data_IF_847531854227
#
_entry.id   IF_847531854227
#
_cell.length_a   1.000
_cell.length_b   1.000
_cell.length_c   1.000
_cell.angle_alpha   90.00
_cell.angle_beta   90.00
_cell.angle_gamma   90.00
#
_symmetry.space_group_name_H-M   'P 1'
#
loop_
_entity.id
_entity.type
_entity.pdbx_description
1 polymer ?
#
# COMPACT_ATOMS: atom_id res chain seq x y z
N UNK A 1 -8.20 25.52 -36.41
CA UNK A 1 -8.94 23.82 -35.82
C UNK A 1 -7.85 22.85 -36.13
N UNK A 2 -6.87 22.60 -34.87
CA UNK A 2 -5.86 21.81 -35.05
C UNK A 2 -6.48 20.69 -33.29
N UNK A 3 -7.07 19.61 -33.10
CA UNK A 3 -7.64 18.72 -31.71
C UNK A 3 -5.77 18.09 -31.82
N UNK A 4 -5.35 18.65 -30.55
CA UNK A 4 -4.72 17.31 -30.10
C UNK A 4 -4.44 17.37 -28.46
N UNK A 5 -5.60 16.21 -28.53
CA UNK A 5 -5.80 16.24 -26.55
C UNK A 5 -5.08 14.29 -26.72
N UNK A 6 -3.98 14.84 -26.26
CA UNK A 6 -2.88 13.98 -25.59
C UNK A 6 -2.90 13.88 -23.98
N UNK A 7 -3.47 12.94 -23.55
CA UNK A 7 -3.02 12.37 -22.37
C UNK A 7 -2.55 11.41 -21.80
N UNK A 8 -1.30 11.45 -21.71
CA UNK A 8 -0.22 10.58 -22.06
C UNK A 8 -0.15 9.98 -20.29
N UNK A 9 -0.71 9.66 -18.87
CA UNK A 9 -0.53 9.35 -17.70
C UNK A 9 -0.85 8.48 -16.96
N UNK A 10 -1.94 7.25 -17.58
CA UNK A 10 -1.96 6.20 -16.95
C UNK A 10 -1.10 5.07 -16.74
N UNK A 11 0.21 4.81 -17.07
CA UNK A 11 1.01 4.10 -16.91
C UNK A 11 2.05 4.51 -15.65
N UNK A 12 2.65 5.72 -15.76
CA UNK A 12 3.49 6.02 -14.87
C UNK A 12 3.12 5.43 -13.13
N UNK A 13 1.73 5.77 -13.06
CA UNK A 13 1.35 6.10 -11.32
C UNK A 13 1.11 4.13 -11.26
N UNK A 14 1.17 3.21 -12.04
CA UNK A 14 1.49 1.67 -11.58
C UNK A 14 2.75 0.88 -10.73
N UNK A 15 3.42 1.59 -11.98
CA UNK A 15 5.55 1.15 -11.50
C UNK A 15 5.69 2.14 -9.83
N UNK A 16 5.39 3.51 -10.12
CA UNK A 16 5.48 4.42 -9.02
C UNK A 16 5.04 3.55 -7.99
N UNK A 17 3.76 2.95 -7.56
CA UNK A 17 2.89 2.49 -6.60
C UNK A 17 3.50 1.22 -6.10
N UNK A 18 4.09 0.29 -7.08
CA UNK A 18 4.50 -0.73 -6.89
C UNK A 18 6.06 -0.39 -6.01
N UNK A 19 6.92 0.27 -6.54
CA UNK A 19 8.26 0.89 -5.63
C UNK A 19 7.86 1.28 -4.10
N UNK A 20 6.38 2.13 -4.15
CA UNK A 20 6.40 2.82 -2.64
C UNK A 20 6.27 1.03 -2.24
N UNK A 21 5.21 0.29 -2.86
CA UNK A 21 5.05 -1.00 -1.70
C UNK A 21 6.26 -1.98 -1.80
N UNK A 22 7.41 -1.84 -2.79
CA UNK A 22 8.36 -2.39 -1.75
C UNK A 22 9.08 -1.77 -0.97
N UNK A 23 9.22 -0.37 -1.12
CA UNK A 23 9.97 0.74 -0.04
C UNK A 23 9.00 -0.31 1.46
N UNK A 24 7.77 0.00 1.47
CA UNK A 24 6.91 -0.47 2.51
C UNK A 24 6.89 -1.58 3.43
N UNK A 25 7.64 -2.59 1.88
CA UNK A 25 8.14 -4.29 2.82
C UNK A 25 9.03 -4.20 3.82
N UNK A 26 9.66 -3.63 3.34
CA UNK A 26 10.64 -3.02 4.61
C UNK A 26 10.33 -2.97 5.96
N UNK A 27 9.71 -1.92 5.99
CA UNK A 27 8.70 -1.21 7.55
C UNK A 27 8.32 -2.02 7.86
N UNK A 28 7.14 -2.62 6.63
CA UNK A 28 5.99 -3.96 7.19
C UNK A 28 6.58 -5.31 8.20
N UNK A 29 8.01 -5.28 7.14
CA UNK A 29 8.72 -6.13 8.40
C UNK A 29 8.78 -6.39 9.37
N UNK A 30 8.90 -4.79 10.15
CA UNK A 30 9.06 -4.60 11.71
C UNK A 30 7.58 -4.64 12.15
N UNK A 31 6.68 -4.60 12.11
CA UNK A 31 5.31 -4.92 12.17
C UNK A 31 5.03 -5.89 12.45
N UNK A 32 3.42 -5.81 13.51
CA UNK A 32 2.58 -6.82 13.73
C UNK A 32 1.64 -7.17 12.91
N UNK A 33 1.81 -7.56 11.79
CA UNK A 33 1.03 -8.06 10.87
C UNK A 33 -0.70 -8.55 11.91
N UNK A 34 -0.36 -8.78 12.84
CA UNK A 34 -2.25 -9.47 13.71
C UNK A 34 -2.42 -8.24 14.13
N UNK A 35 -2.42 -7.41 14.09
CA UNK A 35 -2.65 -5.90 14.34
C UNK A 35 -3.49 -5.17 12.97
N UNK A 36 -2.22 -5.09 12.25
CA UNK A 36 -2.94 -4.73 10.96
C UNK A 36 -3.38 -5.07 9.92
N UNK A 37 -3.42 -6.50 9.86
CA UNK A 37 -4.24 -7.16 8.44
C UNK A 37 -5.63 -7.16 8.79
N UNK A 38 -6.13 -7.42 10.15
CA UNK A 38 -7.56 -7.13 10.75
C UNK A 38 -8.52 -5.93 10.25
N UNK A 39 -7.83 -4.80 10.32
CA UNK A 39 -7.95 -3.23 9.95
C UNK A 39 -8.33 -3.57 8.56
N UNK A 40 -7.21 -3.74 7.85
CA UNK A 40 -7.15 -3.82 6.40
C UNK A 40 -8.62 -4.71 5.75
N UNK A 41 -8.85 -5.99 6.72
CA UNK A 41 -10.08 -6.78 5.99
C UNK A 41 -11.45 -5.72 6.48
N UNK A 42 -11.69 -5.09 7.97
CA UNK A 42 -12.28 -4.66 7.91
C UNK A 42 -12.62 -3.02 7.29
N UNK A 43 -11.82 -2.54 6.90
CA UNK A 43 -12.22 -1.27 5.82
C UNK A 43 -12.19 -1.91 4.08
N UNK A 44 -12.43 -3.51 4.48
CA UNK A 44 -12.88 -4.06 2.75
C UNK A 44 -11.48 -3.72 1.80
N UNK A 45 -10.42 -3.59 2.14
CA UNK A 45 -9.01 -3.96 1.47
C UNK A 45 -8.88 -4.96 0.71
N UNK A 46 -8.67 -6.12 1.79
CA UNK A 46 -8.93 -7.52 1.89
C UNK A 46 -10.06 -8.17 2.19
N UNK A 47 -10.07 -9.54 1.96
CA UNK A 47 -10.92 -10.14 2.13
C UNK A 47 -10.63 -11.45 3.28
N UNK A 48 -11.28 -12.21 4.26
CA UNK A 48 -11.27 -13.05 4.51
C UNK A 48 -10.23 -14.22 4.31
N UNK A 49 -10.51 -14.38 3.02
CA UNK A 49 -9.50 -15.53 2.54
C UNK A 49 -8.52 -14.95 2.33
N UNK A 50 -8.36 -13.60 1.74
CA UNK A 50 -6.70 -13.06 1.51
C UNK A 50 -6.21 -12.97 2.99
N UNK A 51 -6.98 -12.53 4.33
CA UNK A 51 -6.60 -12.47 5.39
C UNK A 51 -5.46 -14.05 5.87
N UNK A 52 -6.99 -15.36 5.07
CA UNK A 52 -5.86 -16.61 5.72
C UNK A 52 -5.21 -16.64 4.83
N UNK A 53 -4.78 -16.47 3.85
CA UNK A 53 -3.79 -16.57 2.84
C UNK A 53 -2.39 -16.08 3.39
N UNK A 54 -2.35 -14.53 4.10
CA UNK A 54 -1.33 -14.14 4.78
C UNK A 54 -1.10 -14.97 5.64
N UNK A 55 -1.71 -15.46 6.69
CA UNK A 55 -1.74 -15.51 7.89
C UNK A 55 -0.99 -17.30 7.69
N UNK A 56 -1.43 -17.90 6.75
CA UNK A 56 -1.00 -19.25 5.96
C UNK A 56 0.41 -19.14 5.64
N UNK A 57 1.25 -18.10 5.98
CA UNK A 57 2.84 -18.16 5.94
C UNK A 57 3.67 -18.24 7.07
N UNK A 58 4.56 -19.14 7.25
CA UNK A 58 5.17 -19.65 8.56
C UNK A 58 5.91 -18.24 9.44
N UNK A 59 6.84 -17.33 7.87
CA UNK A 59 7.88 -16.50 8.47
C UNK A 59 6.50 -14.89 8.41
N UNK A 60 7.12 -14.11 9.44
CA UNK A 60 6.35 -12.91 9.25
C UNK A 60 7.25 -11.77 8.11
N UNK A 61 8.01 -12.54 7.38
CA UNK A 61 8.71 -11.89 6.19
C UNK A 61 7.66 -12.25 4.98
N UNK A 62 7.35 -13.64 4.70
CA UNK A 62 7.03 -13.92 3.75
C UNK A 62 5.37 -13.87 3.78
N UNK A 63 4.64 -13.54 5.24
CA UNK A 63 3.64 -12.59 5.32
C UNK A 63 3.50 -11.55 4.85
N UNK A 64 4.47 -10.57 5.31
CA UNK A 64 4.40 -9.30 4.49
C UNK A 64 4.60 -9.40 3.31
N UNK A 65 5.63 -10.27 2.61
CA UNK A 65 5.38 -10.55 1.11
C UNK A 65 4.13 -10.86 0.25
N UNK A 66 2.99 -11.74 1.14
CA UNK A 66 1.83 -12.21 0.75
C UNK A 66 1.03 -10.78 0.56
N UNK A 67 1.06 -9.68 1.88
CA UNK A 67 -0.06 -8.85 1.92
C UNK A 67 0.65 -8.09 0.95
N UNK A 68 1.84 -7.25 0.50
CA UNK A 68 1.97 -6.50 -0.58
C UNK A 68 1.41 -7.23 -2.18
N UNK A 69 1.62 -8.33 -2.10
CA UNK A 69 1.54 -9.25 -4.04
C UNK A 69 -0.26 -8.99 -3.77
N UNK A 70 -0.82 -8.90 -2.71
CA UNK A 70 -2.07 -8.90 -2.81
C UNK A 70 -2.51 -7.12 -2.59
N UNK A 71 -1.94 -6.35 -2.06
CA UNK A 71 -2.04 -5.16 -2.11
C UNK A 71 -1.94 -4.13 -3.93
N UNK A 72 -0.86 -5.11 -4.06
CA UNK A 72 -0.53 -4.73 -5.79
C UNK A 72 -1.51 -4.95 -6.43
N UNK A 73 -2.67 -6.24 -6.22
CA UNK A 73 -4.05 -6.19 -7.08
C UNK A 73 -4.85 -5.18 -6.56
N UNK A 74 -4.39 -4.40 -5.33
CA UNK A 74 -5.89 -3.60 -4.97
C UNK A 74 -6.00 -1.99 -5.67
N UNK A 75 -7.04 -1.41 -5.94
CA UNK A 75 -6.91 0.23 -6.37
C UNK A 75 -6.90 1.10 -5.44
N UNK A 76 -7.29 0.93 -4.31
CA UNK A 76 -7.63 1.66 -3.27
C UNK A 76 -7.27 1.68 -1.51
N UNK A 77 -5.62 0.76 -1.71
CA UNK A 77 -4.98 0.16 -0.61
C UNK A 77 -4.38 0.95 0.49
N UNK A 78 -3.64 2.03 -0.20
CA UNK A 78 -2.75 3.02 0.58
C UNK A 78 -4.17 3.98 1.34
N UNK A 79 -4.67 4.51 1.54
CA UNK A 79 -5.85 5.26 2.75
C UNK A 79 -6.08 4.46 3.80
N UNK A 80 -6.73 2.88 3.41
CA UNK A 80 -6.94 2.23 4.44
C UNK A 80 -5.57 1.91 4.93
N UNK A 81 -4.71 1.31 4.61
CA UNK A 81 -3.23 0.98 4.50
C UNK A 81 -2.46 2.03 5.83
N UNK A 82 -2.47 3.60 5.12
CA UNK A 82 -2.35 4.95 6.33
C UNK A 82 -2.99 4.76 7.78
N UNK A 83 -4.93 4.28 7.38
CA UNK A 83 -5.79 4.76 8.75
C UNK A 83 -4.91 3.63 10.02
N UNK A 84 -4.88 2.67 8.95
CA UNK A 84 -3.88 1.05 10.15
C UNK A 84 -3.21 1.04 10.65
N UNK A 85 -1.74 1.57 9.88
CA UNK A 85 -0.55 2.30 10.34
C UNK A 85 -0.73 2.88 11.59
N UNK A 86 -1.69 4.27 11.41
CA UNK A 86 -1.98 5.23 12.83
C UNK A 86 -2.46 4.48 13.62
N UNK A 87 -3.80 3.40 13.47
CA UNK A 87 -4.25 2.92 14.49
C UNK A 87 -3.39 1.98 15.20
N UNK A 88 -2.18 1.47 14.69
CA UNK A 88 -1.15 0.52 15.03
C UNK A 88 0.13 0.94 15.82
N UNK A 89 -0.48 2.66 15.79
CA UNK A 89 0.51 3.31 16.76
C UNK A 89 1.78 4.13 15.50
N UNK A 90 1.58 3.28 14.29
CA UNK A 90 3.19 3.57 13.48
C UNK A 90 2.66 4.86 12.39
N UNK A 91 2.30 5.96 13.24
CA UNK A 91 1.86 7.43 12.31
C UNK A 91 2.62 7.56 11.81
N UNK A 92 4.24 7.38 12.62
CA UNK A 92 5.32 8.19 11.24
C UNK A 92 5.85 7.26 10.27
N UNK A 93 5.10 5.95 10.31
CA UNK A 93 5.40 5.46 8.60
C UNK A 93 4.16 5.46 7.74
N UNK A 94 3.36 5.95 8.70
CA UNK A 94 2.13 6.61 7.59
C UNK A 94 2.18 7.43 6.94
N UNK A 95 2.96 8.98 7.64
CA UNK A 95 3.05 9.83 7.25
C UNK A 95 4.66 10.12 6.08
N UNK A 96 5.35 9.47 6.53
CA UNK A 96 6.57 9.37 5.41
C UNK A 96 5.67 8.31 4.00
N UNK A 97 5.16 7.93 4.33
CA UNK A 97 3.95 7.41 2.72
C UNK A 97 3.51 8.23 2.03
N UNK A 98 2.41 8.97 3.22
CA UNK A 98 1.81 10.12 3.11
C UNK A 98 2.40 11.16 1.90
N UNK A 99 4.02 11.62 2.49
CA UNK A 99 4.96 12.62 2.16
C UNK A 99 5.07 12.07 1.21
N UNK A 100 5.87 10.86 0.75
CA UNK A 100 6.08 10.38 -0.87
C UNK A 100 5.79 10.35 -1.78
N UNK A 101 4.33 10.19 -1.17
CA UNK A 101 2.80 10.61 -1.85
C UNK A 101 2.86 12.36 -2.66
N UNK A 102 3.02 12.87 -1.54
CA UNK A 102 2.68 14.38 -1.99
C UNK A 102 3.92 15.34 -2.51
N UNK A 103 4.89 14.71 -2.32
CA UNK A 103 6.03 14.95 -3.72
C UNK A 103 6.10 14.51 -4.84
N UNK A 104 5.54 13.45 -4.86
CA UNK A 104 5.29 12.85 -6.42
C UNK A 104 4.17 13.80 -7.09
N UNK A 105 3.27 14.34 -6.16
CA UNK A 105 1.98 15.42 -6.92
C UNK A 105 2.58 16.88 -7.12
N UNK A 106 3.82 17.41 -6.02
CA UNK A 106 4.35 18.23 -6.35
C UNK A 106 5.17 18.90 -7.65
N UNK A 107 5.93 17.77 -7.67
CA UNK A 107 7.04 17.71 -8.93
C UNK A 107 6.68 17.70 -10.19
N UNK A 108 5.18 18.54 -10.66
CA UNK A 108 4.09 18.43 -11.87
C UNK A 108 4.29 20.24 -12.01
N UNK A 109 4.75 21.00 -11.23
CA UNK A 109 4.68 22.48 -11.79
C UNK A 109 6.29 22.94 -12.63
#
# INVERSE_FOLDING_TARGET
MATQSQSPSTRTTNEEQYDRLDCLRVRLADLNLKDLVPILVARRVLQSQEMGAVYSREHQAEQVDKLIEILKTKHHWMGPLIDALIRCGQGAIAKEILNINDQSAQNTL
#
